data_IF_467112477615
#
_entry.id   IF_467112477615
#
_cell.length_a   1.000
_cell.length_b   1.000
_cell.length_c   1.000
_cell.angle_alpha   90.00
_cell.angle_beta   90.00
_cell.angle_gamma   90.00
#
_symmetry.space_group_name_H-M   'P 1'
#
loop_
_entity.id
_entity.type
_entity.pdbx_description
1 polymer ?
#
# COMPACT_ATOMS: atom_id res chain seq x y z
N UNK A 1 -13.79 5.74 9.82
CA UNK A 1 -12.63 4.54 9.47
C UNK A 1 -11.55 4.95 8.64
N UNK A 2 -10.49 4.21 8.75
CA UNK A 2 -9.31 4.86 8.27
C UNK A 2 -9.77 3.72 6.97
N UNK A 3 -9.23 3.92 5.54
CA UNK A 3 -8.38 3.12 4.37
C UNK A 3 -7.54 3.46 3.63
N UNK A 4 -7.08 2.85 3.34
CA UNK A 4 -5.63 3.56 2.38
C UNK A 4 -5.00 2.35 1.08
N UNK A 5 -5.02 3.70 0.22
CA UNK A 5 -5.29 2.45 -1.17
C UNK A 5 -3.85 2.57 -1.56
N UNK A 6 -2.73 1.19 -1.77
CA UNK A 6 -1.69 1.41 -2.30
C UNK A 6 -1.29 0.89 -3.36
N UNK A 7 -0.53 1.55 -4.15
CA UNK A 7 -0.30 1.56 -5.56
C UNK A 7 1.51 1.49 -5.72
N UNK A 8 2.42 0.13 -6.72
CA UNK A 8 3.63 0.43 -6.42
C UNK A 8 3.43 -0.87 -8.22
N UNK A 9 4.33 0.22 -8.93
CA UNK A 9 4.43 -0.49 -10.36
C UNK A 9 5.96 0.27 -10.21
N UNK A 10 6.48 -0.54 -11.41
CA UNK A 10 7.73 -0.39 -12.30
C UNK A 10 7.58 -0.13 -13.78
N UNK A 11 8.16 0.82 -14.37
CA UNK A 11 8.29 0.70 -15.60
C UNK A 11 8.37 -0.41 -16.86
N UNK A 12 9.23 -1.10 -16.20
CA UNK A 12 9.61 -2.49 -16.70
C UNK A 12 10.41 -3.68 -15.89
N UNK A 13 10.36 -4.54 -15.64
CA UNK A 13 9.75 -5.66 -14.36
C UNK A 13 11.58 -6.48 -14.61
N UNK A 14 12.25 -6.04 -13.88
CA UNK A 14 12.62 -4.34 -13.10
C UNK A 14 12.67 -3.26 -14.19
N UNK A 15 12.18 -2.44 -13.23
CA UNK A 15 12.61 -1.08 -13.70
C UNK A 15 12.52 0.00 -12.85
N UNK A 16 12.50 1.39 -13.21
CA UNK A 16 12.46 2.34 -12.79
C UNK A 16 10.77 2.13 -11.94
N UNK A 17 10.71 1.95 -10.47
CA UNK A 17 9.55 1.94 -9.84
C UNK A 17 8.99 3.40 -8.67
N UNK A 18 7.90 3.62 -8.61
CA UNK A 18 7.57 4.33 -8.02
C UNK A 18 6.43 3.89 -6.84
N UNK A 19 5.82 4.18 -5.96
CA UNK A 19 5.08 3.92 -5.00
C UNK A 19 3.72 5.21 -4.72
N UNK A 20 2.53 5.11 -4.67
CA UNK A 20 1.42 5.91 -4.22
C UNK A 20 0.52 5.42 -3.06
N UNK A 21 0.48 6.16 -2.38
CA UNK A 21 -0.52 6.09 -0.87
C UNK A 21 -1.68 6.53 -1.50
N UNK A 22 -2.71 6.39 -1.31
CA UNK A 22 -4.23 7.81 -0.80
C UNK A 22 -4.57 6.86 0.56
N UNK A 23 -5.07 7.76 1.54
CA UNK A 23 -5.12 7.87 2.95
C UNK A 23 -6.63 8.31 2.80
N UNK A 24 -7.85 7.62 3.40
CA UNK A 24 -9.34 8.12 3.83
C UNK A 24 -9.57 8.08 5.06
N UNK A 25 -10.05 9.09 5.55
CA UNK A 25 -10.77 9.03 6.89
C UNK A 25 -12.24 9.42 6.30
N UNK A 26 -12.88 8.25 6.69
CA UNK A 26 -14.61 8.33 6.60
C UNK A 26 -14.84 8.94 4.85
N UNK A 27 -14.42 8.19 3.72
CA UNK A 27 -14.78 8.80 2.48
C UNK A 27 -13.85 9.60 2.31
N UNK A 28 -13.44 9.85 2.97
CA UNK A 28 -12.54 11.30 2.43
C UNK A 28 -10.89 11.45 2.22
N UNK A 29 -10.50 11.28 1.61
CA UNK A 29 -9.05 11.51 1.36
C UNK A 29 -8.12 12.48 2.10
N UNK A 30 -7.47 12.54 3.17
CA UNK A 30 -6.98 13.20 3.74
C UNK A 30 -5.16 13.31 4.01
N UNK A 31 -5.02 12.60 2.99
CA UNK A 31 -2.91 12.60 2.55
C UNK A 31 -3.01 11.62 1.56
N UNK A 32 -2.20 11.99 0.48
CA UNK A 32 -1.37 11.57 -0.56
C UNK A 32 -0.14 11.53 -0.17
N UNK A 33 0.84 10.28 -0.26
CA UNK A 33 2.05 9.71 -0.30
C UNK A 33 2.59 9.62 -2.16
N UNK A 34 3.46 9.74 -2.71
CA UNK A 34 4.34 9.35 -4.22
C UNK A 34 6.03 9.29 -3.88
N UNK A 35 6.03 8.19 -4.11
CA UNK A 35 7.70 8.03 -3.37
C UNK A 35 8.01 7.48 -4.82
N UNK A 36 9.50 8.25 -5.31
CA UNK A 36 10.37 7.29 -6.17
C UNK A 36 11.09 6.04 -5.30
N UNK A 37 11.34 5.14 -5.91
CA UNK A 37 12.00 3.75 -4.95
C UNK A 37 13.11 3.12 -5.66
N UNK A 38 13.81 3.83 -7.26
CA UNK A 38 14.71 3.35 -7.41
C UNK A 38 14.29 2.15 -8.64
N UNK A 39 15.17 1.25 -9.15
CA UNK A 39 15.22 0.38 -9.72
C UNK A 39 14.58 -0.91 -9.03
N UNK A 40 13.13 -1.48 -9.17
CA UNK A 40 12.50 -2.85 -8.62
C UNK A 40 11.52 -3.15 -9.45
N UNK A 41 11.04 -4.45 -9.08
CA UNK A 41 9.99 -5.21 -9.52
C UNK A 41 8.82 -4.74 -9.40
N UNK A 42 7.64 -5.22 -9.43
CA UNK A 42 6.35 -4.34 -9.54
C UNK A 42 5.80 -5.25 -8.18
N UNK A 43 6.73 -6.47 -8.22
CA UNK A 43 5.96 -7.29 -6.13
C UNK A 43 7.01 -6.32 -5.10
N UNK A 44 8.21 -5.78 -5.76
CA UNK A 44 8.93 -5.25 -4.76
C UNK A 44 8.49 -3.97 -4.52
N UNK A 45 7.86 -3.31 -5.34
CA UNK A 45 7.22 -1.87 -5.61
C UNK A 45 5.78 -1.86 -4.54
N UNK A 46 4.95 -2.85 -4.56
CA UNK A 46 3.66 -3.07 -3.87
C UNK A 46 4.16 -3.36 -2.59
N UNK A 47 4.85 -4.36 -2.31
CA UNK A 47 5.30 -4.35 -1.04
C UNK A 47 5.66 -3.30 -0.03
N UNK A 48 6.71 -2.09 -1.03
CA UNK A 48 7.38 -0.92 -0.46
C UNK A 48 6.36 -0.24 -0.45
N UNK A 49 5.18 -0.56 -1.02
CA UNK A 49 4.15 0.77 -0.48
C UNK A 49 3.18 0.10 0.34
N UNK A 50 2.97 -0.69 0.68
CA UNK A 50 2.32 -1.33 1.94
C UNK A 50 3.47 -0.90 3.13
N UNK A 51 4.48 -1.25 3.27
CA UNK A 51 5.52 -0.48 4.42
C UNK A 51 5.42 0.99 4.35
N UNK A 52 5.28 1.68 3.26
CA UNK A 52 4.90 2.78 3.55
C UNK A 52 3.33 3.52 4.46
N UNK A 53 2.31 3.04 3.66
CA UNK A 53 1.12 2.30 4.58
C UNK A 53 1.44 2.46 6.20
N UNK A 54 2.06 1.53 6.44
CA UNK A 54 1.90 0.90 7.87
C UNK A 54 2.95 1.75 8.64
N UNK A 55 4.02 2.47 7.78
CA UNK A 55 4.80 3.59 8.80
C UNK A 55 3.92 4.92 8.85
N UNK A 56 3.20 5.13 8.01
CA UNK A 56 2.23 6.01 8.09
C UNK A 56 0.91 5.80 9.44
N UNK A 57 0.56 4.55 9.26
CA UNK A 57 -0.31 4.23 10.55
C UNK A 57 0.44 4.45 11.99
N UNK A 58 1.69 4.12 11.79
CA UNK A 58 2.32 4.04 13.09
C UNK A 58 3.06 5.54 13.25
N UNK A 59 2.73 6.24 12.67
CA UNK A 59 3.24 7.80 13.05
C UNK A 59 2.31 8.49 13.51
N UNK A 60 0.89 7.91 12.99
CA UNK A 60 -0.21 8.52 13.07
C UNK A 60 -1.54 7.82 14.26
N UNK A 61 -0.69 7.31 14.99
CA UNK A 61 -1.27 6.34 15.71
C UNK A 61 -2.89 5.68 15.42
N UNK A 62 -2.88 5.05 14.12
CA UNK A 62 -3.90 4.71 13.48
C UNK A 62 -3.47 2.86 13.71
N UNK A 63 -4.95 2.58 14.75
CA UNK A 63 -4.96 1.61 15.20
C UNK A 63 -5.65 0.28 14.60
N UNK A 64 -6.47 0.86 13.56
CA UNK A 64 -7.39 0.19 12.56
C UNK A 64 -7.68 0.56 11.15
N UNK A 65 -7.25 -0.02 10.65
CA UNK A 65 -6.82 0.55 8.82
C UNK A 65 -7.35 -0.48 8.23
N UNK A 66 -8.56 -0.41 7.12
CA UNK A 66 -8.14 -1.39 5.61
C UNK A 66 -7.70 -0.55 5.01
N UNK A 67 -6.17 -1.61 4.60
CA UNK A 67 -4.73 -1.40 3.91
C UNK A 67 -5.38 -2.25 2.22
N UNK A 68 -5.48 -2.08 1.28
CA UNK A 68 -6.10 -2.20 -0.12
C UNK A 68 -4.39 -2.11 -1.10
N UNK A 69 -4.40 -3.12 -1.42
CA UNK A 69 -3.28 -3.98 -2.36
C UNK A 69 -4.12 -4.20 -3.78
N UNK A 70 -3.23 -4.31 -4.70
CA UNK A 70 -3.05 -5.37 -5.99
C UNK A 70 -2.68 -6.49 -5.79
N UNK A 71 -1.62 -6.43 -5.08
CA UNK A 71 -0.37 -8.25 -5.13
C UNK A 71 -1.22 -8.80 -4.27
N UNK A 72 -1.73 -9.78 -4.87
CA UNK A 72 -2.15 -11.06 -3.66
C UNK A 72 -1.42 -11.73 -3.19
N UNK A 73 0.47 -11.62 -3.89
CA UNK A 73 1.25 -12.37 -3.04
C UNK A 73 1.65 -11.23 -2.28
N UNK A 74 1.70 -10.37 -2.11
CA UNK A 74 2.04 -9.12 -0.78
C UNK A 74 0.84 -9.60 0.33
N UNK A 75 0.09 -9.89 -0.17
CA UNK A 75 -1.17 -10.25 1.21
C UNK A 75 -1.23 -11.37 2.06
N UNK A 76 -0.40 -12.26 0.85
CA UNK A 76 -0.68 -13.70 1.34
C UNK A 76 0.86 -13.79 2.54
N UNK A 77 1.73 -12.66 2.17
CA UNK A 77 2.80 -12.63 2.64
C UNK A 77 2.93 -12.01 3.99
N UNK A 78 1.81 -10.93 4.39
CA UNK A 78 2.42 -10.26 5.69
C UNK A 78 0.64 -10.43 6.50
N UNK A 79 1.30 -10.55 7.75
CA UNK A 79 0.69 -10.99 8.69
C UNK A 79 0.71 -10.02 9.99
N UNK A 80 -0.25 -9.20 9.74
CA UNK A 80 -0.70 -7.94 10.39
C UNK A 80 -1.57 -8.08 11.33
N UNK A 81 -1.53 -7.14 12.03
CA UNK A 81 -2.90 -6.70 13.49
C UNK A 81 -3.91 -5.92 12.75
N UNK A 82 -3.30 -4.95 11.25
CA UNK A 82 -4.34 -4.58 10.47
C UNK A 82 -5.23 -5.76 9.35
N UNK A 83 -5.66 -5.35 8.75
CA UNK A 83 -6.67 -5.75 8.13
C UNK A 83 -6.15 -4.92 7.13
N UNK A 84 -5.66 -6.43 6.18
CA UNK A 84 -5.04 -6.12 4.78
C UNK A 84 -5.98 -6.96 3.38
N UNK A 85 -6.21 -6.23 2.88
CA UNK A 85 -7.28 -6.51 1.42
C UNK A 85 -6.03 -6.35 0.36
N UNK A 86 -6.53 -7.52 -0.94
CA UNK A 86 -6.36 -7.09 -2.22
C UNK A 86 -7.66 -6.85 -2.57
N UNK A 87 -7.67 -5.65 -3.87
CA UNK A 87 -8.50 -5.24 -4.30
C UNK A 87 -9.17 -6.18 -5.63
N UNK A 88 -8.10 -7.39 -5.87
CA UNK A 88 -8.29 -8.34 -6.73
C UNK A 88 -9.13 -9.70 -6.03
N UNK A 89 -9.47 -9.84 -4.28
CA UNK A 89 -9.67 -10.68 -3.48
C UNK A 89 -11.22 -10.00 -3.76
N UNK A 90 -11.75 -8.48 -3.68
CA UNK A 90 -12.96 -7.92 -3.55
C UNK A 90 -13.71 -8.34 -4.41
N UNK A 91 -13.52 -8.94 -5.92
CA UNK A 91 -14.29 -9.38 -6.36
C UNK A 91 -14.84 -10.49 -6.81
#
# INVERSE_FOLDING_TARGET
>A
MYEIYCDGASRSNPGEASVGISILKDSEEIATIKKRIGIATNNVAEYLGLIEALKYCVENNIMEVDIYLDSLLVVQQVNLEYKVKSKKLQE
#
